data_IF_259993662678
#
_entry.id   IF_259993662678
#
_cell.length_a   1.000
_cell.length_b   1.000
_cell.length_c   1.000
_cell.angle_alpha   90.00
_cell.angle_beta   90.00
_cell.angle_gamma   90.00
#
_symmetry.space_group_name_H-M   'P 1'
#
loop_
_entity.id
_entity.type
_entity.pdbx_description
1 polymer ?
#
# COMPACT_ATOMS: atom_id res chain seq x y z
N UNK A 1 -1.59 -23.45 4.12
CA UNK A 1 -1.51 -22.27 3.91
C UNK A 1 -0.74 -21.62 5.48
N UNK A 2 0.69 -21.36 5.50
CA UNK A 2 1.49 -20.75 6.86
C UNK A 2 0.69 -20.03 7.12
N UNK A 3 -0.13 -19.78 9.04
CA UNK A 3 -0.82 -18.78 9.19
C UNK A 3 0.45 -18.27 9.69
N UNK A 4 0.65 -16.73 9.30
CA UNK A 4 1.27 -15.89 9.86
C UNK A 4 1.68 -15.49 10.95
N UNK A 5 2.40 -15.82 12.62
CA UNK A 5 2.46 -16.08 13.14
C UNK A 5 2.10 -14.54 13.44
N UNK A 6 1.17 -14.31 15.22
CA UNK A 6 0.85 -13.30 15.65
C UNK A 6 1.95 -12.20 15.66
N UNK A 7 1.82 -10.86 15.84
CA UNK A 7 3.02 -10.36 16.12
C UNK A 7 3.28 -9.87 17.70
N UNK A 8 4.36 -10.10 17.97
CA UNK A 8 4.44 -9.75 19.30
C UNK A 8 3.97 -8.07 19.93
N UNK A 9 3.80 -7.84 21.09
CA UNK A 9 3.72 -6.29 21.20
C UNK A 9 4.58 -5.78 20.82
N UNK A 10 5.86 -6.04 20.89
CA UNK A 10 6.82 -5.19 20.35
C UNK A 10 6.94 -5.23 19.20
N UNK A 11 6.56 -6.33 18.38
CA UNK A 11 6.85 -6.24 17.32
C UNK A 11 5.45 -5.38 16.13
N UNK A 12 4.21 -4.75 17.23
CA UNK A 12 3.52 -4.53 16.70
C UNK A 12 3.97 -2.67 17.00
N UNK A 13 5.17 -2.81 17.74
CA UNK A 13 5.20 -1.54 18.51
C UNK A 13 6.08 -0.82 17.39
N UNK A 14 6.94 -1.82 16.69
CA UNK A 14 7.92 -1.16 15.69
C UNK A 14 7.60 -1.03 14.57
N UNK A 15 6.48 -1.53 14.29
CA UNK A 15 5.75 -1.14 13.11
C UNK A 15 4.72 -0.01 12.84
N UNK A 16 4.19 0.55 14.38
CA UNK A 16 3.50 1.50 14.28
C UNK A 16 4.90 2.83 14.33
N UNK A 17 5.73 2.78 14.89
CA UNK A 17 7.17 3.56 15.18
C UNK A 17 7.31 3.94 13.68
N UNK A 18 7.46 2.37 12.79
CA UNK A 18 7.91 2.87 11.51
C UNK A 18 6.78 3.86 11.00
N UNK A 19 5.89 3.26 10.58
CA UNK A 19 4.46 4.23 9.73
C UNK A 19 4.43 5.49 10.45
N UNK A 20 4.56 5.95 11.83
CA UNK A 20 4.63 7.49 11.92
C UNK A 20 5.40 8.06 11.62
N UNK A 21 6.73 7.50 12.15
CA UNK A 21 8.56 8.08 11.66
C UNK A 21 8.67 8.00 10.20
N UNK A 22 8.99 7.40 9.69
CA UNK A 22 9.72 7.20 8.67
C UNK A 22 8.45 7.09 7.26
N UNK A 23 7.27 6.75 7.72
CA UNK A 23 6.66 6.17 6.14
C UNK A 23 5.80 7.72 5.87
N UNK A 24 4.89 7.90 6.97
CA UNK A 24 3.96 9.17 6.76
C UNK A 24 4.49 10.28 6.74
N UNK A 25 6.08 10.82 7.47
CA UNK A 25 6.70 11.69 6.88
C UNK A 25 6.90 12.28 5.69
N UNK A 26 6.40 10.81 4.92
CA UNK A 26 7.63 11.00 3.29
C UNK A 26 6.71 10.43 2.33
N UNK A 27 5.18 10.17 2.70
CA UNK A 27 4.34 9.81 1.69
C UNK A 27 4.04 10.57 0.56
N UNK A 28 4.29 12.08 0.57
CA UNK A 28 3.84 13.00 -0.15
C UNK A 28 5.26 13.71 -0.96
N UNK A 29 6.21 13.01 -0.51
CA UNK A 29 7.58 13.11 -0.62
C UNK A 29 8.33 12.04 -1.66
N UNK A 30 8.10 12.13 -3.20
CA UNK A 30 8.36 11.64 -3.96
C UNK A 30 8.99 12.02 -5.39
N UNK A 31 9.77 11.28 -5.99
CA UNK A 31 10.51 11.64 -7.27
C UNK A 31 11.30 12.76 -7.46
N UNK A 32 10.86 13.92 -8.14
CA UNK A 32 11.40 15.51 -7.68
C UNK A 32 11.74 15.55 -6.89
N UNK A 33 10.27 15.63 -5.70
CA UNK A 33 10.26 16.22 -4.47
C UNK A 33 10.95 15.40 -3.60
N UNK A 34 11.90 14.47 -3.36
CA UNK A 34 12.77 13.42 -2.99
C UNK A 34 13.60 14.32 -2.23
N UNK A 35 13.53 14.50 -0.66
CA UNK A 35 14.59 14.24 -0.24
C UNK A 35 15.35 13.38 0.52
N UNK A 36 17.12 13.08 0.36
CA UNK A 36 17.63 12.25 0.67
C UNK A 36 17.69 12.31 2.30
N UNK A 37 18.42 13.18 2.41
CA UNK A 37 18.44 13.81 3.84
C UNK A 37 17.47 13.57 4.67
N UNK A 38 16.15 13.76 4.76
CA UNK A 38 14.94 13.42 5.32
C UNK A 38 15.21 11.93 5.38
N UNK A 39 15.52 11.22 4.08
CA UNK A 39 14.67 10.19 4.43
C UNK A 39 16.22 8.99 5.35
N UNK A 40 17.58 9.64 5.23
CA UNK A 40 18.54 9.08 5.90
C UNK A 40 18.70 9.41 7.35
N UNK A 41 18.12 10.71 7.93
CA UNK A 41 17.63 10.91 9.00
C UNK A 41 16.44 10.17 9.50
N UNK A 42 15.56 9.45 9.09
CA UNK A 42 14.04 8.91 9.92
C UNK A 42 14.76 7.47 9.48
N UNK A 43 15.50 6.85 8.84
CA UNK A 43 15.88 5.26 8.98
C UNK A 43 16.82 5.34 9.75
N UNK A 44 17.98 6.17 10.17
CA UNK A 44 18.68 6.36 11.00
C UNK A 44 18.35 6.86 12.79
N UNK A 45 17.54 7.72 13.11
CA UNK A 45 16.14 8.07 14.20
C UNK A 45 15.34 6.65 14.65
N UNK A 46 15.15 5.92 13.57
CA UNK A 46 14.00 4.88 13.91
C UNK A 46 15.12 3.48 13.96
N UNK A 47 16.12 3.04 13.43
CA UNK A 47 16.83 2.05 13.67
C UNK A 47 17.95 2.18 14.86
N UNK A 48 17.76 3.29 15.63
CA UNK A 48 18.37 3.76 16.69
C UNK A 48 17.78 3.74 17.92
N UNK A 49 16.50 3.48 17.70
CA UNK A 49 15.73 3.49 18.64
C UNK A 49 14.85 1.90 19.15
N UNK A 50 14.88 0.87 18.27
CA UNK A 50 14.28 -0.45 17.90
C UNK A 50 15.82 -1.14 18.66
N UNK A 51 15.91 -2.44 19.21
CA UNK A 51 16.86 -3.32 19.28
C UNK A 51 16.91 -3.84 17.91
N UNK A 52 18.02 -4.00 17.16
CA UNK A 52 18.55 -4.73 16.67
C UNK A 52 17.88 -6.28 16.28
N UNK A 53 17.53 -7.08 17.33
CA UNK A 53 16.83 -8.40 17.37
C UNK A 53 16.05 -8.31 16.82
N UNK A 54 15.22 -7.29 17.53
CA UNK A 54 13.65 -7.55 17.36
C UNK A 54 12.92 -6.72 15.83
N UNK A 55 14.07 -5.83 15.30
CA UNK A 55 14.26 -5.63 13.95
C UNK A 55 14.90 -6.75 12.99
N UNK A 56 15.84 -7.49 13.33
CA UNK A 56 16.07 -8.58 12.33
C UNK A 56 14.64 -10.06 12.40
N UNK A 57 14.64 -9.91 13.67
CA UNK A 57 13.43 -10.89 13.65
C UNK A 57 11.98 -10.51 12.93
N UNK A 58 11.83 -9.31 12.74
CA UNK A 58 10.30 -8.73 12.24
C UNK A 58 10.96 -8.91 10.83
N UNK A 59 12.01 -8.83 10.38
CA UNK A 59 12.47 -8.65 8.79
C UNK A 59 12.63 -9.88 8.47
N UNK A 60 13.21 -11.00 9.63
CA UNK A 60 13.03 -12.49 9.12
C UNK A 60 11.09 -12.90 8.68
N UNK A 61 10.87 -12.36 9.79
CA UNK A 61 9.23 -12.82 9.78
C UNK A 61 8.32 -12.43 8.42
N UNK A 62 8.10 -11.14 8.07
CA UNK A 62 7.69 -10.45 7.63
C UNK A 62 8.32 -10.50 6.28
N UNK A 63 9.49 -10.95 5.97
CA UNK A 63 10.66 -10.80 4.85
C UNK A 63 10.35 -9.38 4.05
N UNK A 64 10.90 -8.33 5.03
CA UNK A 64 11.01 -7.06 4.42
C UNK A 64 11.81 -6.96 3.45
N UNK A 65 11.91 -5.83 2.85
CA UNK A 65 13.34 -5.40 1.80
C UNK A 65 14.30 -4.91 2.62
N UNK A 66 15.32 -5.01 2.09
CA UNK A 66 16.21 -3.91 2.61
C UNK A 66 15.59 -2.77 2.47
N UNK A 67 16.84 -1.94 3.18
CA UNK A 67 16.51 -0.05 3.13
C UNK A 67 16.24 0.16 1.84
N UNK A 68 17.34 0.03 1.18
CA UNK A 68 17.33 -0.01 -0.24
C UNK A 68 16.16 0.19 -1.26
N UNK A 69 15.54 -1.08 -1.15
CA UNK A 69 14.38 -1.28 -2.32
C UNK A 69 13.57 -1.00 -1.12
N UNK A 70 13.15 -0.17 0.15
CA UNK A 70 12.48 0.35 0.57
C UNK A 70 12.51 1.53 0.14
N UNK A 71 13.31 2.32 -0.14
CA UNK A 71 13.61 3.78 -0.17
C UNK A 71 13.05 3.94 -1.81
N UNK A 72 13.77 3.05 -2.79
CA UNK A 72 13.70 3.00 -4.11
C UNK A 72 11.89 2.92 -4.15
N UNK A 73 11.48 2.20 -3.52
CA UNK A 73 9.43 2.25 -3.54
C UNK A 73 9.14 3.29 -2.96
N UNK A 74 9.48 3.84 -2.00
CA UNK A 74 8.93 5.43 -1.17
C UNK A 74 9.40 6.30 -2.43
N UNK A 75 10.46 6.00 -2.77
CA UNK A 75 10.83 7.54 -4.12
C UNK A 75 10.11 7.96 -5.17
N UNK A 76 9.66 6.17 -5.11
CA UNK A 76 8.51 6.14 -6.79
C UNK A 76 7.46 6.82 -6.43
N UNK A 77 6.95 6.67 -5.24
CA UNK A 77 5.21 7.30 -4.75
C UNK A 77 4.50 6.48 -5.17
N UNK A 78 3.00 6.85 -5.29
CA UNK A 78 2.07 5.79 -5.80
C UNK A 78 1.86 5.59 -6.95
N UNK A 79 0.99 4.73 -7.80
CA UNK A 79 0.98 4.69 -9.20
C UNK A 79 0.67 6.37 -9.69
N UNK A 80 0.87 6.54 -10.65
CA UNK A 80 0.17 7.94 -11.13
C UNK A 80 -1.34 8.40 -11.16
N UNK A 81 -2.32 7.36 -11.92
CA UNK A 81 -3.56 7.30 -11.44
C UNK A 81 -4.23 7.67 -9.96
N UNK A 82 -3.09 7.27 -9.23
CA UNK A 82 -3.72 7.74 -7.69
C UNK A 82 -3.10 8.94 -6.86
N UNK A 83 -1.98 9.88 -7.78
CA UNK A 83 -1.67 10.61 -7.22
C UNK A 83 -2.30 12.00 -6.99
N UNK A 84 -2.16 12.93 -6.62
CA UNK A 84 -3.18 14.02 -6.50
C UNK A 84 -3.43 15.16 -8.02
N UNK A 85 -4.15 15.15 -8.03
CA UNK A 85 -3.87 15.92 -9.61
C UNK A 85 -4.27 15.47 -10.59
N UNK A 86 -3.97 14.02 -10.87
CA UNK A 86 -3.42 13.34 -12.14
C UNK A 86 -4.91 13.34 -13.13
N UNK A 87 -4.00 13.46 -14.41
CA UNK A 87 -4.83 13.05 -15.79
C UNK A 87 -4.71 12.26 -16.38
N UNK A 88 -5.89 11.52 -17.16
CA UNK A 88 -5.73 10.78 -17.92
C UNK A 88 -4.69 11.08 -19.34
N UNK A 89 -3.25 10.39 -19.68
CA UNK A 89 -3.03 11.16 -21.10
C UNK A 89 -3.64 10.69 -21.96
N UNK A 90 -4.45 9.79 -21.74
CA UNK A 90 -5.27 8.75 -23.28
C UNK A 90 -6.83 9.31 -23.18
N UNK A 91 -7.21 9.95 -22.29
CA UNK A 91 -8.35 11.01 -22.17
C UNK A 91 -8.48 11.90 -22.05
N UNK A 92 -7.96 12.83 -21.55
CA UNK A 92 -7.53 13.95 -20.93
C UNK A 92 -8.47 14.40 -20.25
N UNK A 93 -8.37 13.46 -19.19
CA UNK A 93 -9.84 13.47 -17.65
C UNK A 93 -9.39 12.92 -16.43
N UNK A 94 -9.61 13.60 -15.41
CA UNK A 94 -8.97 12.97 -13.98
C UNK A 94 -9.99 12.06 -13.71
N UNK A 95 -9.13 10.77 -13.17
CA UNK A 95 -9.52 9.63 -12.96
C UNK A 95 -10.99 10.11 -11.62
N UNK A 96 -12.30 10.08 -12.39
CA UNK A 96 -13.86 9.95 -11.98
C UNK A 96 -13.63 8.77 -11.02
N UNK A 97 -14.13 8.69 -9.93
CA UNK A 97 -14.43 7.35 -9.55
C UNK A 97 -16.01 7.59 -8.97
N UNK A 98 -16.94 8.54 -9.30
CA UNK A 98 -17.95 8.68 -9.05
C UNK A 98 -18.82 7.68 -9.89
N UNK A 99 -18.45 7.10 -11.08
CA UNK A 99 -18.88 5.61 -11.18
C UNK A 99 -19.12 4.78 -10.31
N UNK A 100 -18.57 4.80 -9.28
CA UNK A 100 -18.32 3.61 -8.55
C UNK A 100 -20.36 3.67 -7.83
N UNK A 101 -20.40 4.84 -7.64
CA UNK A 101 -21.59 5.10 -6.62
C UNK A 101 -22.78 5.57 -7.88
N UNK A 102 -22.58 5.80 -9.17
CA UNK A 102 -23.52 5.88 -10.57
C UNK A 102 -23.85 4.67 -10.52
N UNK A 103 -23.82 3.55 -10.10
CA UNK A 103 -24.50 2.40 -10.56
C UNK A 103 -23.73 1.61 -11.85
N UNK A 104 -23.01 1.99 -12.62
CA UNK A 104 -22.96 1.81 -14.06
C UNK A 104 -22.16 0.55 -13.87
N UNK A 105 -21.39 -0.24 -12.55
CA UNK A 105 -21.07 -1.31 -12.59
C UNK A 105 -21.69 -2.28 -11.30
N UNK A 106 -22.52 -3.76 -11.34
CA UNK A 106 -22.61 -4.08 -9.88
C UNK A 106 -21.61 -4.42 -8.84
N UNK A 107 -21.57 -4.19 -7.78
CA UNK A 107 -20.71 -5.06 -7.10
C UNK A 107 -21.05 -6.69 -6.83
N UNK A 108 -20.43 -7.61 -7.27
CA UNK A 108 -20.84 -8.49 -7.24
C UNK A 108 -20.11 -9.48 -5.67
N UNK A 109 -19.04 -8.63 -4.89
CA UNK A 109 -18.47 -9.36 -4.18
C UNK A 109 -17.92 -7.81 -3.59
N UNK A 110 -17.84 -8.11 -1.80
CA UNK A 110 -17.44 -6.54 -0.98
C UNK A 110 -18.56 -5.46 -0.96
N UNK A 111 -18.14 -4.18 -0.29
CA UNK A 111 -18.56 -3.68 -0.09
C UNK A 111 -18.40 -2.41 -1.22
N UNK A 112 -19.05 -1.18 -1.45
CA UNK A 112 -18.76 -0.06 -2.05
C UNK A 112 -19.12 1.24 -0.72
N UNK A 113 -19.54 1.15 0.60
CA UNK A 113 -19.57 1.51 1.34
C UNK A 113 -18.40 2.45 1.82
N UNK A 114 -18.48 4.22 2.50
CA UNK A 114 -17.27 4.41 2.27
C UNK A 114 -15.97 4.47 1.85
N UNK A 115 -16.12 3.62 0.33
CA UNK A 115 -14.97 3.95 -0.57
C UNK A 115 -14.12 4.97 -0.37
N UNK A 116 -14.21 6.18 -0.12
CA UNK A 116 -14.09 7.39 -0.55
C UNK A 116 -12.96 7.53 0.93
N UNK A 117 -13.47 7.20 1.96
CA UNK A 117 -12.34 7.14 2.94
C UNK A 117 -11.41 6.33 3.66
N UNK A 118 -11.26 4.61 2.59
CA UNK A 118 -10.25 3.65 2.59
C UNK A 118 -9.09 4.49 1.79
N UNK A 119 -8.19 3.88 2.99
CA UNK A 119 -7.03 4.08 2.55
C UNK A 119 -6.36 3.44 1.34
N UNK A 120 -6.63 1.96 1.58
CA UNK A 120 -6.55 1.25 0.01
C UNK A 120 -7.90 0.75 -0.65
N UNK A 121 -8.00 1.11 -1.77
CA UNK A 121 -9.35 0.58 -2.92
C UNK A 121 -8.49 -0.19 -4.19
N UNK A 122 -9.34 -1.58 -3.72
CA UNK A 122 -9.20 -2.78 -4.92
C UNK A 122 -10.22 -2.64 -5.75
N UNK A 123 -10.13 -2.48 -6.65
CA UNK A 123 -11.44 -2.69 -7.66
C UNK A 123 -10.99 -3.92 -8.83
N UNK A 124 -11.83 -5.01 -8.62
CA UNK A 124 -11.71 -5.95 -9.54
C UNK A 124 -12.28 -5.09 -10.84
N UNK A 125 -12.06 -5.80 -12.10
CA UNK A 125 -13.37 -5.74 -12.76
C UNK A 125 -13.22 -7.21 -13.50
N UNK A 126 -15.11 -7.66 -13.65
CA UNK A 126 -14.78 -9.36 -13.94
C UNK A 126 -15.86 -9.22 -14.86
N UNK A 127 -16.24 -10.34 -15.70
CA UNK A 127 -17.17 -10.65 -16.40
C UNK A 127 -17.61 -11.97 -16.59
N UNK A 128 -18.96 -12.67 -16.81
CA UNK A 128 -19.24 -13.76 -16.47
C UNK A 128 -18.73 -14.39 -17.59
N UNK A 129 -18.23 -14.33 -18.51
CA UNK A 129 -17.64 -15.08 -19.96
C UNK A 129 -16.13 -14.92 -19.54
N UNK A 130 -15.80 -13.99 -18.82
CA UNK A 130 -14.17 -14.65 -18.94
C UNK A 130 -14.13 -15.74 -17.75
N UNK A 131 -13.50 -16.96 -18.57
CA UNK A 131 -13.13 -17.70 -17.81
C UNK A 131 -12.33 -17.97 -17.33
N UNK A 132 -10.86 -17.11 -17.14
CA UNK A 132 -9.71 -17.12 -16.33
C UNK A 132 -10.27 -16.33 -15.02
N UNK A 133 -11.35 -15.22 -15.12
CA UNK A 133 -11.62 -14.59 -13.90
C UNK A 133 -13.06 -15.64 -13.19
N UNK A 134 -13.49 -16.56 -14.15
CA UNK A 134 -14.34 -17.08 -13.71
C UNK A 134 -13.72 -18.28 -12.58
N UNK A 135 -12.31 -18.67 -12.75
CA UNK A 135 -11.31 -19.93 -12.19
C UNK A 135 -11.11 -19.54 -11.24
N UNK A 136 -10.12 -18.36 -11.03
CA UNK A 136 -9.40 -17.46 -10.10
C UNK A 136 -10.54 -17.26 -8.52
N UNK A 137 -11.95 -17.12 -9.55
CA UNK A 137 -12.94 -16.29 -8.51
C UNK A 137 -13.61 -17.62 -7.56
N UNK A 138 -13.39 -18.66 -8.40
CA UNK A 138 -13.62 -19.94 -7.64
C UNK A 138 -13.28 -20.62 -6.53
N UNK A 139 -11.62 -20.28 -6.15
CA UNK A 139 -10.97 -20.90 -5.32
C UNK A 139 -10.38 -19.74 -4.25
N UNK A 140 -11.15 -18.63 -4.11
CA UNK A 140 -10.72 -17.27 -3.00
C UNK A 140 -11.57 -17.59 -2.08
N UNK A 141 -11.95 -18.50 -0.92
CA UNK A 141 -12.47 -18.27 0.21
C UNK A 141 -11.52 -17.16 1.12
N UNK A 142 -12.79 -16.13 1.00
CA UNK A 142 -12.42 -15.00 2.34
C UNK A 142 -13.42 -15.22 2.97
#
# INVERSE_FOLDING_TARGET
>A
MAAFEAETPAEAFVLDDFRSRVWKPLQDIYEERWDQARWDAAVQDFTARHDPAILSSLRAKRKLPSWEVLEAQIKKGPPPFLRPGWVSPLVGKRVNLDWIDQGSFICIRGDKSGWRDRKVLLLEFWASWCRVCVILHRDFPF
#
